data_IF_623518389274
#
_entry.id   IF_623518389274
#
_cell.length_a   1.000
_cell.length_b   1.000
_cell.length_c   1.000
_cell.angle_alpha   90.00
_cell.angle_beta   90.00
_cell.angle_gamma   90.00
#
_symmetry.space_group_name_H-M   'P 1'
#
loop_
_entity.id
_entity.type
_entity.pdbx_description
1 polymer ?
#
# COMPACT_ATOMS: atom_id res chain seq x y z
N UNK A 1 -11.43 21.28 -17.33
CA UNK A 1 -10.30 20.54 -17.86
C UNK A 1 -9.78 19.80 -16.90
N UNK A 2 -8.90 19.08 -17.96
CA UNK A 2 -8.30 17.52 -17.71
C UNK A 2 -7.73 17.52 -16.39
N UNK A 3 -7.68 16.88 -15.48
CA UNK A 3 -6.18 16.59 -14.36
C UNK A 3 -5.66 15.78 -14.44
N UNK A 4 -6.12 15.02 -15.56
CA UNK A 4 -5.27 13.73 -15.90
C UNK A 4 -3.53 13.85 -15.69
N UNK A 5 -2.76 14.85 -16.13
CA UNK A 5 -1.20 15.28 -16.12
C UNK A 5 -1.01 15.17 -14.79
N UNK A 6 -1.92 16.08 -14.00
CA UNK A 6 -1.65 16.29 -12.69
C UNK A 6 -1.28 14.77 -11.77
N UNK A 7 -2.44 14.41 -11.89
CA UNK A 7 -2.42 12.67 -11.28
C UNK A 7 -1.39 11.87 -11.66
N UNK A 8 -0.91 11.67 -12.84
CA UNK A 8 -0.31 11.11 -13.51
C UNK A 8 1.46 11.38 -12.52
N UNK A 9 1.31 12.73 -13.05
CA UNK A 9 2.55 13.43 -12.74
C UNK A 9 3.17 13.40 -10.79
N UNK A 10 2.05 13.54 -9.94
CA UNK A 10 1.77 13.21 -8.62
C UNK A 10 1.79 11.97 -8.50
N UNK A 11 1.74 10.72 -8.75
CA UNK A 11 1.78 9.51 -8.85
C UNK A 11 3.12 8.66 -9.22
N UNK A 12 3.66 9.65 -10.37
CA UNK A 12 5.06 9.13 -10.50
C UNK A 12 6.32 10.06 -8.91
N UNK A 13 6.20 11.27 -9.14
CA UNK A 13 6.77 11.48 -8.40
C UNK A 13 6.98 11.35 -6.81
N UNK A 14 5.60 10.40 -6.28
CA UNK A 14 5.32 9.80 -5.10
C UNK A 14 6.09 8.59 -5.66
N UNK A 15 5.73 7.77 -6.33
CA UNK A 15 6.74 6.33 -6.14
C UNK A 15 7.92 6.75 -6.66
N UNK A 16 8.73 7.52 -7.25
CA UNK A 16 10.33 7.53 -7.21
C UNK A 16 10.62 7.79 -5.73
N UNK A 17 9.66 8.95 -4.89
CA UNK A 17 10.34 8.91 -3.41
C UNK A 17 10.25 8.37 -2.71
N UNK A 18 9.28 7.16 -2.59
CA UNK A 18 8.82 6.20 -2.10
C UNK A 18 9.67 5.17 -2.48
N UNK A 19 10.52 4.90 -3.42
CA UNK A 19 11.28 3.89 -4.14
C UNK A 19 12.31 4.75 -2.88
N UNK A 20 12.79 5.60 -3.09
CA UNK A 20 13.96 6.09 -2.34
C UNK A 20 14.05 5.68 -0.70
N UNK A 21 13.01 6.02 -0.01
CA UNK A 21 12.84 5.55 1.14
C UNK A 21 13.10 4.36 1.30
N UNK A 22 12.50 3.27 0.65
CA UNK A 22 12.45 2.01 0.97
C UNK A 22 13.91 1.86 0.59
N UNK A 23 14.87 1.78 -0.47
CA UNK A 23 16.28 2.53 -0.53
C UNK A 23 17.41 2.67 0.29
N UNK A 24 16.54 3.45 0.67
CA UNK A 24 17.30 3.97 2.29
C UNK A 24 17.27 3.36 3.19
N UNK A 25 16.50 2.56 3.65
CA UNK A 25 15.82 1.56 4.67
C UNK A 25 16.45 0.42 4.49
N UNK A 26 17.02 -0.13 3.22
CA UNK A 26 17.54 -1.37 2.65
C UNK A 26 16.49 -2.43 2.80
N UNK A 27 15.14 -1.68 1.85
CA UNK A 27 14.23 -2.68 1.67
C UNK A 27 13.67 -2.80 0.18
N UNK A 28 14.65 -2.24 -0.80
CA UNK A 28 14.71 -2.03 -1.99
C UNK A 28 16.17 -1.43 -2.45
N UNK A 29 16.39 -2.35 -4.03
CA UNK A 29 17.29 -1.63 -4.49
C UNK A 29 16.88 -0.11 -5.56
N UNK A 30 17.61 -0.32 -6.64
CA UNK A 30 17.18 1.14 -7.37
C UNK A 30 15.72 1.39 -8.27
N UNK A 31 15.20 0.07 -8.06
CA UNK A 31 14.13 -0.03 -9.02
C UNK A 31 13.01 -1.06 -8.42
N UNK A 32 11.83 -0.58 -8.73
CA UNK A 32 10.14 -1.49 -8.10
C UNK A 32 10.22 -2.41 -8.87
N UNK A 33 9.97 -3.84 -8.30
CA UNK A 33 9.66 -5.03 -8.33
C UNK A 33 8.74 -5.00 -9.24
N UNK A 34 7.88 -5.65 -9.81
CA UNK A 34 6.82 -5.88 -10.25
C UNK A 34 6.36 -6.89 -11.03
N UNK A 35 4.74 -7.20 -11.44
CA UNK A 35 4.82 -8.23 -12.06
C UNK A 35 2.90 -7.42 -12.05
N UNK A 36 2.14 -7.71 -13.26
CA UNK A 36 1.28 -7.37 -14.05
C UNK A 36 -0.17 -8.24 -13.14
N UNK A 37 0.22 -9.48 -12.94
CA UNK A 37 -0.45 -10.46 -12.26
C UNK A 37 -1.20 -9.42 -10.79
N UNK A 38 0.00 -9.38 -9.90
CA UNK A 38 0.15 -8.26 -8.45
C UNK A 38 -0.62 -7.19 -8.78
N UNK A 39 -0.18 -6.21 -9.99
CA UNK A 39 -0.75 -4.98 -9.96
C UNK A 39 -2.71 -4.73 -10.28
N UNK A 40 -3.20 -6.01 -11.28
CA UNK A 40 -4.08 -6.35 -11.75
C UNK A 40 -5.03 -6.37 -10.54
N UNK A 41 -4.52 -7.30 -9.12
CA UNK A 41 -5.22 -7.61 -8.87
C UNK A 41 -5.58 -6.63 -7.63
N UNK A 42 -5.26 -5.24 -7.22
CA UNK A 42 -5.11 -3.92 -6.67
C UNK A 42 -6.56 -3.38 -6.86
N UNK A 43 -6.76 -3.76 -8.45
CA UNK A 43 -7.75 -3.25 -9.32
C UNK A 43 -9.32 -3.94 -8.57
N UNK A 44 -9.16 -5.04 -8.18
CA UNK A 44 -10.36 -6.14 -7.71
C UNK A 44 -10.34 -5.63 -6.35
N UNK A 45 -9.43 -5.50 -5.61
CA UNK A 45 -9.51 -5.25 -3.99
C UNK A 45 -10.28 -3.91 -4.08
N UNK A 46 -9.41 -2.73 -4.55
CA UNK A 46 -9.50 -0.87 -4.51
C UNK A 46 -10.84 -0.25 -3.98
N UNK A 47 -12.08 -1.15 -4.95
CA UNK A 47 -13.61 -0.50 -4.34
C UNK A 47 -14.08 -0.80 -2.72
N UNK A 48 -13.28 -2.30 -2.24
CA UNK A 48 -13.71 -2.40 -0.76
C UNK A 48 -12.79 -1.78 -0.18
N UNK A 49 -11.37 -1.39 -0.57
CA UNK A 49 -10.61 -0.91 0.41
C UNK A 49 -10.81 0.78 -0.21
N UNK A 50 -10.96 1.48 -0.80
CA UNK A 50 -11.41 2.76 -0.75
C UNK A 50 -12.84 2.77 0.01
N UNK A 51 -13.72 2.64 0.03
CA UNK A 51 -14.69 2.39 0.81
C UNK A 51 -14.47 2.58 2.67
N UNK A 52 -13.67 1.48 2.57
CA UNK A 52 -13.02 1.45 4.21
C UNK A 52 -12.29 2.79 4.32
N UNK A 53 -11.15 2.94 3.98
CA UNK A 53 -9.95 3.98 4.07
C UNK A 53 -10.59 5.43 4.24
N UNK A 54 -11.52 5.64 3.24
CA UNK A 54 -12.54 6.78 2.71
C UNK A 54 -12.89 7.64 4.33
N UNK A 55 -13.21 6.46 5.06
CA UNK A 55 -13.52 6.86 6.51
C UNK A 55 -13.07 7.12 7.59
N UNK A 56 -11.30 6.77 7.63
CA UNK A 56 -10.38 6.63 8.38
C UNK A 56 -9.23 7.69 7.79
N UNK A 57 -9.73 8.21 6.54
CA UNK A 57 -8.57 9.49 5.89
C UNK A 57 -8.70 10.84 7.34
N UNK A 58 -9.88 11.49 7.63
CA UNK A 58 -10.31 12.28 8.46
C UNK A 58 -9.50 11.88 9.77
N UNK A 59 -9.62 11.11 10.45
CA UNK A 59 -9.05 11.15 11.71
C UNK A 59 -7.59 10.22 11.54
N UNK A 60 -7.54 9.22 10.42
CA UNK A 60 -6.05 8.19 10.61
C UNK A 60 -5.81 8.29 9.64
N UNK A 61 -5.46 9.56 8.69
CA UNK A 61 -5.04 9.25 7.16
C UNK A 61 -3.63 8.64 7.29
N UNK A 62 -2.48 8.78 7.80
CA UNK A 62 -1.29 7.33 7.91
C UNK A 62 -1.85 6.01 7.63
N UNK A 63 -2.77 5.62 8.60
CA UNK A 63 -3.45 4.28 8.74
C UNK A 63 -4.15 4.00 7.27
N UNK A 64 -5.05 4.79 6.51
CA UNK A 64 -5.16 4.51 5.63
C UNK A 64 -4.45 4.12 3.83
N UNK A 65 -3.75 5.31 4.59
CA UNK A 65 -2.13 5.17 3.29
C UNK A 65 -1.39 4.10 3.78
N UNK A 66 -0.86 3.77 4.94
CA UNK A 66 -0.45 2.52 5.29
C UNK A 66 -0.65 0.82 5.06
N UNK A 67 -1.90 1.16 4.82
CA UNK A 67 -2.27 -0.41 5.07
C UNK A 67 -2.58 -0.89 3.19
N UNK A 68 -2.92 -0.05 2.43
CA UNK A 68 -2.19 -0.32 0.99
C UNK A 68 -1.35 -1.41 0.71
N UNK A 69 0.13 -1.14 1.58
CA UNK A 69 1.39 -1.57 1.39
C UNK A 69 1.25 -3.27 2.20
N UNK A 70 0.33 -3.49 2.96
CA UNK A 70 0.15 -4.53 3.66
C UNK A 70 -0.49 -5.50 2.69
N UNK A 71 -1.21 -5.03 1.82
CA UNK A 71 -2.03 -5.43 0.93
C UNK A 71 -1.18 -5.72 0.00
N UNK A 72 -0.27 -5.37 -0.64
CA UNK A 72 0.61 -5.34 -1.91
C UNK A 72 1.49 -6.53 -1.37
N UNK A 73 1.91 -6.16 -0.10
CA UNK A 73 2.81 -7.96 0.39
C UNK A 73 2.15 -8.93 0.54
N UNK A 74 0.87 -8.92 0.84
CA UNK A 74 -0.01 -10.09 0.75
C UNK A 74 0.12 -10.95 -0.30
N UNK A 75 -0.50 -10.03 -1.74
CA UNK A 75 -0.84 -10.32 -2.81
C UNK A 75 1.08 -10.97 -3.60
N UNK A 76 1.58 -10.17 -2.95
CA UNK A 76 2.94 -11.07 -3.68
C UNK A 76 3.41 -12.17 -3.04
N UNK A 77 3.07 -12.02 -1.58
CA UNK A 77 3.51 -13.60 -1.08
C UNK A 77 2.74 -14.78 -1.56
N UNK A 78 1.14 -14.17 -1.88
CA UNK A 78 0.66 -15.57 -2.59
C UNK A 78 0.74 -15.46 -3.95
N UNK A 79 1.47 -14.58 -4.62
CA UNK A 79 2.19 -14.55 -6.13
C UNK A 79 3.01 -16.03 -6.02
N UNK A 80 4.02 -15.44 -5.04
CA UNK A 80 4.90 -16.69 -4.93
C UNK A 80 4.96 -17.82 -4.97
N UNK A 81 3.68 -17.89 -3.52
CA UNK A 81 3.63 -19.58 -2.71
C UNK A 81 3.02 -20.36 -3.70
N UNK A 82 1.19 -19.79 -4.59
CA UNK A 82 0.86 -20.97 -5.57
C UNK A 82 -0.22 -19.85 -5.82
N UNK A 83 0.10 -18.77 -7.18
CA UNK A 83 -0.72 -17.93 -7.67
C UNK A 83 -2.37 -18.97 -8.08
N UNK A 84 -2.08 -19.73 -8.70
CA UNK A 84 -3.52 -20.42 -9.53
C UNK A 84 -4.39 -20.74 -8.07
N UNK A 85 -3.98 -21.05 -6.99
CA UNK A 85 -4.72 -21.45 -5.90
C UNK A 85 -5.24 -20.35 -5.37
N UNK A 86 -4.08 -19.03 -5.04
CA UNK A 86 -4.31 -17.57 -4.16
C UNK A 86 -4.89 -16.64 -4.99
N UNK A 87 -5.12 -16.78 -5.89
CA UNK A 87 -5.31 -15.19 -7.17
C UNK A 87 -6.94 -15.23 -6.85
N UNK A 88 -7.53 -15.79 -6.42
CA UNK A 88 -9.11 -15.92 -6.21
C UNK A 88 -9.52 -15.49 -4.69
N UNK A 89 -8.80 -15.46 -3.88
CA UNK A 89 -9.32 -14.91 -2.36
C UNK A 89 -9.70 -13.62 -2.53
N UNK A 90 -10.95 -13.16 -2.02
CA UNK A 90 -11.49 -12.49 -1.59
C UNK A 90 -10.80 -11.20 -0.51
N UNK A 91 -11.45 -10.14 -0.49
CA UNK A 91 -10.56 -9.20 0.02
C UNK A 91 -11.17 -9.39 1.83
N UNK A 92 -12.21 -9.96 1.93
CA UNK A 92 -12.03 -10.32 3.42
C UNK A 92 -11.01 -11.47 4.13
N UNK A 93 -10.28 -12.05 3.21
CA UNK A 93 -9.33 -12.83 3.64
C UNK A 93 -8.38 -11.65 4.33
N UNK A 94 -7.87 -10.98 3.11
CA UNK A 94 -6.90 -10.16 3.71
C UNK A 94 -7.17 -9.35 5.37
N UNK A 95 -8.19 -8.70 5.31
CA UNK A 95 -9.17 -8.03 6.60
C UNK A 95 -8.79 -8.78 7.80
N UNK A 96 -9.17 -9.69 7.97
CA UNK A 96 -9.01 -10.74 9.00
C UNK A 96 -10.11 -10.76 9.93
N UNK A 97 -10.43 -11.10 11.13
CA UNK A 97 -11.21 -11.47 11.51
C UNK A 97 -11.72 -9.83 12.97
N UNK A 98 -10.52 -9.48 13.01
CA UNK A 98 -10.60 -7.89 13.60
C UNK A 98 -10.88 -6.44 13.09
N UNK A 99 -11.04 -6.85 11.09
CA UNK A 99 -11.54 -6.02 10.85
C UNK A 99 -10.06 -4.70 9.87
N UNK A 100 -10.23 -3.57 9.52
CA UNK A 100 -9.89 -2.89 9.25
C UNK A 100 -8.44 -2.66 10.15
N UNK A 101 -8.86 -2.32 11.31
CA UNK A 101 -8.12 -1.67 12.49
C UNK A 101 -6.80 -2.77 12.60
N UNK A 102 -6.53 -3.81 12.56
CA UNK A 102 -5.70 -4.92 12.66
C UNK A 102 -5.32 -5.73 11.35
N UNK A 103 -5.60 -5.02 10.20
CA UNK A 103 -5.47 -5.87 8.85
C UNK A 103 -3.74 -5.76 8.76
N UNK A 104 -3.46 -5.17 9.33
CA UNK A 104 -1.74 -5.01 8.96
C UNK A 104 -1.35 -6.27 10.13
N UNK A 105 -1.39 -6.57 11.18
CA UNK A 105 -0.87 -7.43 12.16
C UNK A 105 -1.65 -8.65 11.78
N UNK A 106 -2.81 -9.12 10.98
CA UNK A 106 -2.91 -9.78 10.26
C UNK A 106 -2.64 -10.38 9.24
N UNK A 107 -2.17 -9.83 8.41
CA UNK A 107 -1.51 -10.07 7.37
C UNK A 107 0.05 -10.27 7.37
N UNK A 108 0.72 -9.61 8.36
CA UNK A 108 2.02 -9.85 8.64
C UNK A 108 1.89 -11.46 9.24
N UNK A 109 1.52 -11.38 10.33
CA UNK A 109 1.60 -12.75 11.46
C UNK A 109 0.88 -13.85 10.27
N UNK A 110 -0.15 -13.76 10.04
CA UNK A 110 -0.93 -15.09 9.49
C UNK A 110 -0.83 -15.22 7.69
N UNK A 111 -0.89 -14.36 7.32
CA UNK A 111 -0.19 -14.57 5.95
C UNK A 111 1.23 -14.16 5.49
N UNK A 112 1.60 -13.58 5.97
CA UNK A 112 3.38 -13.44 5.34
C UNK A 112 3.85 -14.51 6.63
N UNK A 113 3.44 -14.68 7.96
CA UNK A 113 4.24 -15.95 8.80
C UNK A 113 5.28 -15.41 9.78
N UNK A 114 4.87 -14.14 10.02
CA UNK A 114 6.14 -13.15 10.87
C UNK A 114 5.98 -12.72 12.05
N UNK A 115 7.02 -13.23 13.02
CA UNK A 115 6.40 -12.87 14.09
C UNK A 115 6.48 -11.17 14.44
N UNK A 116 5.56 -10.90 14.94
CA UNK A 116 5.24 -9.23 15.08
C UNK A 116 5.76 -8.73 15.92
N UNK A 117 6.39 -9.44 16.99
CA UNK A 117 7.51 -8.15 17.80
C UNK A 117 8.84 -8.84 17.26
N UNK A 118 9.19 -9.44 16.19
CA UNK A 118 10.21 -9.89 15.77
C UNK A 118 10.94 -8.53 14.73
N UNK A 119 12.09 -8.65 14.35
CA UNK A 119 13.18 -7.64 13.74
C UNK A 119 12.67 -7.71 12.84
N UNK A 120 12.26 -8.47 11.95
CA UNK A 120 11.82 -8.41 10.46
C UNK A 120 10.41 -7.73 10.27
N UNK A 121 9.74 -8.13 11.08
CA UNK A 121 8.38 -7.25 11.05
C UNK A 121 8.57 -5.92 11.53
N UNK A 122 9.45 -5.54 12.67
CA UNK A 122 9.89 -4.12 12.86
C UNK A 122 10.87 -3.06 11.54
N UNK A 123 11.07 -3.65 10.97
CA UNK A 123 11.67 -3.20 9.63
C UNK A 123 10.86 -3.15 8.66
N UNK A 124 9.49 -3.74 8.32
CA UNK A 124 9.37 -3.69 7.64
C UNK A 124 7.90 -2.12 8.11
N UNK A 125 7.00 -2.34 9.63
CA UNK A 125 6.64 -0.93 9.79
C UNK A 125 7.48 0.12 9.87
N UNK A 126 8.42 0.18 10.39
CA UNK A 126 9.25 1.43 10.07
C UNK A 126 9.32 1.60 8.52
N UNK A 127 9.54 0.66 7.52
CA UNK A 127 9.77 1.62 6.27
C UNK A 127 8.39 2.11 5.74
N UNK A 128 7.30 1.18 5.87
CA UNK A 128 5.74 1.64 5.44
C UNK A 128 5.53 2.55 6.29
N UNK A 129 5.47 2.78 7.76
CA UNK A 129 5.22 4.47 8.36
C UNK A 129 5.68 5.66 7.38
N UNK A 130 7.17 5.06 7.18
CA UNK A 130 7.94 6.27 6.40
C UNK A 130 7.72 6.74 5.83
N UNK A 131 7.06 5.44 4.69
CA UNK A 131 6.50 5.57 3.15
C UNK A 131 5.13 6.63 3.61
N UNK A 132 3.89 6.02 4.39
CA UNK A 132 2.85 6.44 4.61
C UNK A 132 2.89 8.22 4.99
N UNK A 133 3.89 7.91 5.96
CA UNK A 133 4.29 10.07 6.35
C UNK A 133 4.86 10.85 5.17
N UNK A 134 5.40 10.18 4.41
CA UNK A 134 6.16 10.97 3.32
C UNK A 134 4.66 11.18 2.05
N UNK A 135 3.95 10.41 1.83
CA UNK A 135 3.06 10.43 1.14
C UNK A 135 1.94 11.51 1.63
N UNK A 136 1.94 11.52 2.92
CA UNK A 136 0.73 12.33 3.52
C UNK A 136 1.34 13.76 3.09
N UNK A 137 2.10 13.83 3.23
CA UNK A 137 2.53 15.30 3.82
C UNK A 137 3.05 16.19 2.11
N UNK A 138 3.30 14.76 0.78
CA UNK A 138 2.78 15.46 -0.29
C UNK A 138 1.73 16.04 -0.82
N UNK A 139 0.74 15.13 -0.20
CA UNK A 139 -0.88 15.28 -0.28
C UNK A 139 -1.26 17.00 0.02
N UNK A 140 -0.47 16.94 1.43
CA UNK A 140 -0.83 18.49 2.54
C UNK A 140 -0.25 19.69 1.83
N UNK A 141 1.20 19.31 0.98
CA UNK A 141 1.40 20.13 0.60
C UNK A 141 0.71 20.72 -0.89
N UNK A 142 -0.49 20.02 -1.54
CA UNK A 142 -1.09 20.55 -2.79
C UNK A 142 -2.45 21.18 -2.47
N UNK A 143 -2.30 21.16 -1.03
CA UNK A 143 -3.23 22.45 -0.69
C UNK A 143 -5.07 22.12 -1.27
N UNK A 144 -4.94 20.59 -1.30
CA UNK A 144 -6.04 20.20 -2.11
C UNK A 144 -7.18 20.12 -0.87
N UNK A 145 -8.39 20.59 -1.42
CA UNK A 145 -9.67 20.60 -1.00
C UNK A 145 -10.27 19.57 -0.09
N UNK A 146 -10.08 19.46 1.11
CA UNK A 146 -10.64 18.11 2.12
C UNK A 146 -12.06 18.07 1.46
N UNK A 147 -12.72 16.26 1.60
CA UNK A 147 -13.38 15.67 0.78
C UNK A 147 -13.88 16.22 -1.06
N UNK A 148 -13.35 16.68 -1.41
CA UNK A 148 -13.50 16.88 -2.85
C UNK A 148 -12.69 16.02 -4.04
N UNK A 149 -13.45 16.09 -5.14
CA UNK A 149 -13.26 15.03 -6.08
C UNK A 149 -11.90 14.30 -5.90
N UNK A 150 -11.32 16.09 -6.33
CA UNK A 150 -9.53 15.58 -6.54
C UNK A 150 -9.19 15.22 -5.21
N UNK A 151 -9.28 15.38 -3.95
CA UNK A 151 -9.08 14.40 -3.01
C UNK A 151 -9.18 13.02 -3.15
N UNK A 152 -10.26 12.85 -3.49
CA UNK A 152 -10.43 11.52 -3.82
C UNK A 152 -9.68 10.34 -4.91
N UNK A 153 -9.43 11.72 -5.87
CA UNK A 153 -8.55 10.76 -7.01
C UNK A 153 -7.32 10.66 -6.10
N UNK A 154 -6.70 11.47 -5.40
CA UNK A 154 -5.35 11.72 -4.79
C UNK A 154 -5.10 10.69 -3.94
N UNK A 155 -5.82 10.09 -3.57
CA UNK A 155 -5.76 9.39 -2.14
C UNK A 155 -5.81 7.92 -2.75
N UNK A 156 -6.51 7.92 -4.07
CA UNK A 156 -6.96 6.76 -5.13
C UNK A 156 -5.68 6.75 -5.47
N UNK A 157 -4.98 7.46 -5.84
CA UNK A 157 -3.74 7.13 -6.77
C UNK A 157 -2.40 6.77 -5.88
N UNK A 158 -2.09 7.74 -4.25
CA UNK A 158 -1.84 7.03 -2.98
C UNK A 158 -1.78 5.79 -3.01
N UNK A 159 -2.44 5.50 -2.76
CA UNK A 159 -3.14 4.09 -2.09
C UNK A 159 -2.44 3.00 -3.05
N UNK A 160 -2.79 3.19 -4.40
CA UNK A 160 -2.29 2.49 -5.55
C UNK A 160 -0.57 2.15 -5.39
N UNK A 161 0.05 3.63 -5.26
CA UNK A 161 0.95 3.58 -5.38
C UNK A 161 2.05 2.62 -4.04
N UNK A 162 1.29 2.72 -2.95
CA UNK A 162 1.27 2.52 -1.66
C UNK A 162 1.62 0.75 -2.11
N UNK A 163 0.39 0.42 -2.84
CA UNK A 163 0.16 -1.31 -3.02
C UNK A 163 1.10 -1.85 -3.54
N UNK A 164 1.95 -0.83 -4.81
CA UNK A 164 3.09 -1.25 -5.83
C UNK A 164 4.17 -1.39 -4.69
N UNK A 165 4.33 -0.63 -3.82
CA UNK A 165 5.95 -0.44 -2.77
C UNK A 165 5.59 -1.48 -1.76
N UNK A 166 4.50 -1.80 -1.21
CA UNK A 166 4.14 -2.99 -0.49
C UNK A 166 4.77 -4.71 -1.03
N UNK A 167 4.03 -4.62 -2.20
CA UNK A 167 4.37 -5.85 -3.60
C UNK A 167 5.93 -5.38 -3.89
N UNK A 168 6.31 -4.77 -4.41
CA UNK A 168 8.15 -4.93 -4.19
C UNK A 168 8.67 -5.39 -3.31
N UNK A 169 8.48 -5.10 -1.65
CA UNK A 169 8.92 -4.99 -0.75
C UNK A 169 9.17 -6.42 -0.41
N UNK A 170 7.81 -7.27 -0.40
CA UNK A 170 7.42 -8.43 -0.74
C UNK A 170 8.44 -9.37 -1.35
N UNK A 171 8.26 -8.74 -2.55
CA UNK A 171 9.29 -9.38 -4.20
C UNK A 171 10.84 -9.54 -3.62
N UNK A 172 11.12 -8.22 -3.16
CA UNK A 172 12.70 -8.31 -2.37
C UNK A 172 13.43 -9.42 -1.59
N UNK A 173 12.14 -9.30 -0.79
CA UNK A 173 12.15 -10.39 0.50
C UNK A 173 12.63 -11.72 0.58
N UNK A 174 11.45 -12.25 -0.76
CA UNK A 174 11.70 -13.41 -0.88
C UNK A 174 13.13 -13.94 -1.58
#
# INVERSE_FOLDING_TARGET
MDDSLFYNMFESRMEQDLLKICRNHGMLENHLLQSDDINDKWNSYAPEYMAQSVKEIADYPTVAIAWAAYIGMAVACWWNRDWDKLKDQPYSVLQGERGFDDMDEHIVRDILGLQLEGAEAKKIENVIHSCAEHALGLIRREGIEPQSKKAFYVYARTEQVMFKIGAAIELHRL
#
